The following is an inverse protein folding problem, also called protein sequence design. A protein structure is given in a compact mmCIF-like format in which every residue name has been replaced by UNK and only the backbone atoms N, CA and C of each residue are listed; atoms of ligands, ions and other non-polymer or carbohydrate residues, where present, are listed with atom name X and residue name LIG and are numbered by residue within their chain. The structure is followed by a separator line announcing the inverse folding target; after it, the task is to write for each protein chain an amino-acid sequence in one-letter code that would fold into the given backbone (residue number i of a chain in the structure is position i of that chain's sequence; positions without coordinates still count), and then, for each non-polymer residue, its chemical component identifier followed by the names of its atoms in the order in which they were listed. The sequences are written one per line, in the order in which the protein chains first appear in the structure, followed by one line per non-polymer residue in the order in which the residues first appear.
data_IF_243288224636
#
_entry.id   IF_243288224636
#
_cell.length_a   1.000
_cell.length_b   1.000
_cell.length_c   1.000
_cell.angle_alpha   90.00
_cell.angle_beta   90.00
_cell.angle_gamma   90.00
#
_symmetry.space_group_name_H-M   'P 1'
#
loop_
_entity.id
_entity.type
_entity.pdbx_description
1 polymer ?
#
# COMPACT_ATOMS: atom_id res chain seq x y z
N UNK A 1 -15.40 -0.66 -27.12
CA UNK A 1 -13.97 -0.63 -27.41
C UNK A 1 -13.47 0.48 -27.20
N UNK A 2 -13.10 1.32 -25.88
CA UNK A 2 -12.93 2.94 -25.73
C UNK A 2 -11.53 2.95 -26.18
N UNK A 3 -11.28 4.38 -27.18
CA UNK A 3 -10.27 4.80 -27.52
C UNK A 3 -9.29 4.87 -26.08
N UNK A 4 -8.12 4.21 -25.88
CA UNK A 4 -7.13 4.24 -25.04
C UNK A 4 -6.60 5.60 -25.53
N UNK A 5 -6.88 7.04 -24.94
CA UNK A 5 -6.27 8.22 -24.91
C UNK A 5 -4.66 8.34 -24.62
N UNK A 6 -3.91 7.81 -25.29
CA UNK A 6 -2.26 8.59 -24.51
C UNK A 6 -2.13 9.53 -23.97
N UNK A 7 -1.14 9.45 -22.61
CA UNK A 7 -0.57 10.57 -21.89
C UNK A 7 -0.72 11.70 -23.46
N UNK A 8 -1.58 12.65 -23.36
CA UNK A 8 -0.88 13.89 -24.71
C UNK A 8 0.10 14.13 -24.12
N UNK A 9 1.44 14.32 -24.93
CA UNK A 9 2.86 15.18 -24.39
C UNK A 9 3.45 15.69 -22.95
N UNK A 10 4.37 14.90 -22.55
CA UNK A 10 4.95 14.59 -21.02
C UNK A 10 5.43 16.55 -21.14
N UNK A 11 4.07 17.10 -20.99
CA UNK A 11 4.41 18.74 -20.46
C UNK A 11 4.23 18.50 -18.80
N UNK A 12 5.68 19.10 -18.30
CA UNK A 12 6.02 18.88 -16.53
C UNK A 12 4.99 19.03 -16.16
N UNK A 13 3.54 19.61 -16.58
CA UNK A 13 2.48 19.81 -15.49
C UNK A 13 1.82 18.64 -15.28
N UNK A 14 2.02 17.68 -16.41
CA UNK A 14 1.19 16.26 -16.39
C UNK A 14 2.00 15.59 -15.66
N UNK A 15 2.69 15.32 -15.61
CA UNK A 15 3.23 14.68 -14.47
C UNK A 15 3.14 14.78 -12.84
N UNK A 16 3.47 16.42 -12.76
CA UNK A 16 3.48 17.19 -11.39
C UNK A 16 2.05 16.68 -11.07
N UNK A 17 0.91 16.84 -11.47
CA UNK A 17 -0.62 16.36 -11.29
C UNK A 17 -0.30 15.36 -10.64
N UNK A 18 -0.05 14.24 -11.67
CA UNK A 18 0.27 13.12 -11.09
C UNK A 18 0.93 12.41 -9.76
N UNK A 19 2.07 12.95 -9.67
CA UNK A 19 2.61 12.95 -8.34
C UNK A 19 2.03 13.49 -7.26
N UNK A 20 1.40 15.13 -7.44
CA UNK A 20 0.78 15.67 -6.39
C UNK A 20 -0.43 15.19 -6.37
N UNK A 21 -1.27 13.84 -6.89
CA UNK A 21 -2.36 13.38 -7.14
C UNK A 21 -2.17 12.09 -5.90
N UNK A 22 -1.48 11.37 -6.21
CA UNK A 22 -1.27 10.22 -5.58
C UNK A 22 0.15 9.83 -5.15
N UNK A 23 1.28 10.87 -4.79
CA UNK A 23 2.53 10.25 -4.02
C UNK A 23 2.18 9.85 -2.50
N UNK A 24 1.40 10.89 -1.71
CA UNK A 24 1.44 10.98 -0.56
C UNK A 24 0.45 9.60 0.25
N UNK A 25 -0.49 9.25 -0.76
CA UNK A 25 -1.65 8.13 -1.12
C UNK A 25 -0.58 6.78 -0.88
N UNK A 26 0.77 6.24 -1.90
CA UNK A 26 1.14 5.41 -2.04
C UNK A 26 2.17 5.56 -1.40
N UNK A 27 3.10 6.56 -0.21
CA UNK A 27 3.62 6.49 1.17
C UNK A 27 2.82 5.59 1.74
N UNK A 28 1.63 6.13 2.22
CA UNK A 28 0.95 5.74 3.22
C UNK A 28 0.16 4.13 3.02
N UNK A 29 0.21 3.82 1.81
CA UNK A 29 0.30 2.50 1.10
C UNK A 29 1.25 1.89 1.31
N UNK A 30 2.73 2.20 1.25
CA UNK A 30 3.47 1.70 1.11
C UNK A 30 4.09 1.42 2.87
N UNK A 31 3.61 2.34 3.96
CA UNK A 31 3.54 2.69 5.25
C UNK A 31 3.48 1.38 6.02
N UNK A 32 2.02 1.00 5.29
CA UNK A 32 1.79 -0.18 6.19
C UNK A 32 2.66 -1.63 5.78
N UNK A 33 3.32 -1.74 4.46
CA UNK A 33 3.70 -3.05 4.27
C UNK A 33 5.48 -2.74 4.83
N UNK A 34 5.77 -1.90 4.54
CA UNK A 34 7.39 -1.79 5.32
C UNK A 34 7.26 -1.17 7.03
N UNK A 35 6.67 -0.76 7.52
CA UNK A 35 6.69 -0.06 8.36
C UNK A 35 7.52 1.08 9.03
N UNK A 36 8.02 1.73 7.76
CA UNK A 36 8.98 2.75 7.90
C UNK A 36 8.78 3.97 6.89
N UNK A 37 8.13 5.14 7.63
CA UNK A 37 7.68 6.02 6.67
C UNK A 37 9.15 6.44 5.39
N UNK A 38 10.19 6.70 5.87
CA UNK A 38 11.50 6.75 5.18
C UNK A 38 11.75 6.06 4.19
N UNK A 39 11.89 4.80 4.43
CA UNK A 39 11.59 3.59 3.16
C UNK A 39 10.45 3.16 2.69
N UNK A 40 9.44 3.84 2.56
CA UNK A 40 8.09 4.15 1.91
C UNK A 40 8.46 5.39 0.72
N UNK A 41 8.63 6.52 1.46
CA UNK A 41 8.79 7.62 0.64
C UNK A 41 10.22 7.22 -0.32
N UNK A 42 11.46 6.12 -0.33
CA UNK A 42 12.09 5.79 -1.34
C UNK A 42 11.48 4.89 -2.33
N UNK A 43 10.32 3.91 -1.78
CA UNK A 43 9.97 3.03 -2.58
C UNK A 43 9.41 3.63 -3.67
N UNK A 44 8.60 4.73 -3.10
CA UNK A 44 7.24 5.25 -3.80
C UNK A 44 8.23 5.91 -4.59
N UNK A 45 9.12 6.98 -4.52
CA UNK A 45 10.11 7.64 -5.65
C UNK A 45 10.97 6.90 -6.05
N UNK A 46 11.14 6.08 -6.26
CA UNK A 46 11.73 4.60 -6.98
C UNK A 46 10.96 4.70 -8.35
N UNK A 47 9.03 4.27 -7.38
CA UNK A 47 8.15 3.70 -8.30
C UNK A 47 8.25 4.87 -9.01
N UNK A 48 7.85 5.80 -9.12
CA UNK A 48 7.32 7.52 -9.79
C UNK A 48 8.71 7.52 -10.84
N UNK A 49 9.99 7.35 -10.34
CA UNK A 49 10.82 7.31 -11.26
C UNK A 49 11.10 6.32 -12.50
N UNK A 50 10.29 5.54 -12.14
CA UNK A 50 9.75 4.42 -13.70
C UNK A 50 8.82 4.59 -13.81
N UNK A 51 7.73 5.23 -13.42
CA UNK A 51 6.69 5.95 -14.00
C UNK A 51 7.15 7.51 -15.20
N UNK A 52 7.69 8.15 -14.66
CA UNK A 52 8.14 9.00 -15.65
C UNK A 52 9.08 8.49 -16.86
N UNK A 53 10.05 7.63 -16.44
CA UNK A 53 10.74 6.74 -17.84
C UNK A 53 10.09 6.57 -18.84
N UNK A 54 8.55 6.21 -18.03
CA UNK A 54 7.70 5.13 -19.14
C UNK A 54 6.47 5.82 -19.58
N UNK A 55 6.45 7.09 -19.22
CA UNK A 55 5.19 7.97 -19.14
C UNK A 55 4.53 8.43 -20.48
N UNK A 56 5.05 7.74 -21.77
CA UNK A 56 4.78 8.16 -23.04
C UNK A 56 3.94 6.68 -23.61
N UNK A 57 4.07 5.97 -22.70
CA UNK A 57 3.32 4.32 -22.77
C UNK A 57 2.75 4.24 -21.82
N UNK A 58 2.08 4.94 -20.67
CA UNK A 58 1.29 5.01 -20.23
C UNK A 58 -0.05 5.64 -20.12
N UNK A 59 -1.26 4.80 -20.16
CA UNK A 59 -2.44 5.54 -20.23
C UNK A 59 -2.88 5.86 -18.80
N UNK A 60 -3.92 7.48 -19.27
CA UNK A 60 -4.11 7.73 -17.80
C UNK A 60 -5.41 7.18 -17.62
N UNK A 61 -5.44 7.29 -16.09
CA UNK A 61 -6.91 7.17 -15.41
C UNK A 61 -6.77 6.11 -14.56
N UNK A 62 -8.30 5.06 -14.17
CA UNK A 62 -7.96 3.97 -13.34
C UNK A 62 -7.14 2.89 -13.74
N UNK A 63 -7.04 2.56 -14.55
CA UNK A 63 -5.64 1.46 -15.16
C UNK A 63 -4.34 2.26 -14.07
N UNK A 64 -3.94 3.70 -14.88
CA UNK A 64 -2.50 3.97 -14.04
C UNK A 64 -2.88 3.68 -12.57
N UNK A 65 -4.31 4.59 -12.28
CA UNK A 65 -4.19 4.04 -10.64
C UNK A 65 -3.77 2.63 -9.68
N UNK A 66 -4.51 1.83 -10.84
CA UNK A 66 -4.21 0.35 -10.68
C UNK A 66 -2.63 -0.28 -10.38
N UNK A 67 -1.66 0.24 -11.81
CA UNK A 67 -0.38 0.02 -11.96
C UNK A 67 0.68 1.02 -11.14
N UNK A 68 0.07 1.95 -10.04
CA UNK A 68 1.00 2.80 -9.28
C UNK A 68 0.96 1.97 -8.04
N UNK A 69 -0.10 1.73 -7.74
CA UNK A 69 -0.61 0.59 -6.24
C UNK A 69 0.35 -0.99 -6.62
N UNK A 70 -0.07 -1.65 -7.89
CA UNK A 70 0.85 -2.46 -8.22
C UNK A 70 2.34 -2.50 -8.04
N UNK A 71 2.87 -1.54 -8.79
CA UNK A 71 4.15 -1.58 -8.60
C UNK A 71 4.71 -1.32 -7.22
N UNK A 72 4.10 -0.13 -6.62
CA UNK A 72 4.52 -0.21 -5.31
C UNK A 72 4.56 -1.25 -4.22
N UNK A 73 3.41 -1.69 -4.20
CA UNK A 73 3.23 -3.24 -3.40
C UNK A 73 4.64 -4.39 -4.02
N UNK A 74 4.34 -4.40 -5.24
CA UNK A 74 5.96 -5.59 -6.02
C UNK A 74 7.01 -5.13 -5.28
N UNK A 75 7.45 -3.73 -5.63
CA UNK A 75 8.62 -3.30 -4.90
C UNK A 75 8.78 -3.07 -3.58
N UNK A 76 7.82 -2.97 -2.69
CA UNK A 76 7.85 -3.17 -1.15
C UNK A 76 7.64 -4.77 -0.88
N UNK A 77 7.49 -5.47 -1.59
CA UNK A 77 6.96 -6.80 -1.25
C UNK A 77 9.11 -7.33 -1.86
N UNK A 78 9.43 -6.93 -3.14
CA UNK A 78 10.74 -7.40 -2.87
C UNK A 78 12.27 -6.82 -2.33
N UNK A 79 11.62 -5.76 -1.55
CA UNK A 79 12.17 -4.74 -0.39
C UNK A 79 12.16 -6.51 0.88
N UNK A 80 11.11 -6.60 1.38
CA UNK A 80 10.93 -7.74 2.48
C UNK A 80 11.33 -8.79 1.98
N UNK A 81 11.32 -9.40 1.00
CA UNK A 81 11.95 -10.82 0.72
C UNK A 81 13.35 -10.28 0.92
N UNK A 82 14.38 -9.20 0.49
CA UNK A 82 15.49 -9.03 0.52
C UNK A 82 16.27 -8.76 2.56
N UNK A 83 15.18 -8.51 2.67
CA UNK A 83 15.23 -8.48 4.25
C UNK A 83 15.35 -9.50 4.58
N UNK A 84 14.10 -10.51 4.95
CA UNK A 84 14.40 -11.74 4.75
C UNK A 84 15.39 -12.73 4.69
N UNK A 85 16.08 -12.80 3.51
CA UNK A 85 17.52 -13.21 3.06
C UNK A 85 18.55 -13.01 4.08
N UNK A 86 18.39 -11.67 4.29
CA UNK A 86 20.00 -10.94 4.89
C UNK A 86 19.32 -11.09 6.64
N UNK A 87 18.28 -11.42 7.02
CA UNK A 87 18.23 -11.62 8.34
C UNK A 87 18.71 -13.12 8.80
N UNK A 88 18.28 -14.09 7.38
CA UNK A 88 18.36 -15.61 7.66
C UNK A 88 19.86 -15.56 7.70
N UNK A 89 20.97 -14.92 6.75
CA UNK A 89 22.06 -15.09 7.10
C UNK A 89 23.08 -14.31 7.98
N UNK A 90 22.43 -12.99 8.01
CA UNK A 90 22.69 -12.47 9.60
C UNK A 90 22.69 -13.56 11.00
N UNK A 91 21.57 -14.29 11.07
CA UNK A 91 21.19 -14.86 12.14
C UNK A 91 21.95 -16.44 12.01
N UNK A 92 23.11 -16.39 11.25
CA UNK A 92 24.31 -17.21 11.17
C UNK A 92 25.35 -16.19 11.46
N UNK A 93 25.47 -15.47 12.22
CA UNK A 93 26.50 -14.84 12.72
C UNK A 93 26.20 -14.29 14.25
N UNK A 94 27.03 -13.75 14.99
CA UNK A 94 26.99 -13.61 16.43
C UNK A 94 26.43 -11.54 16.35
N UNK A 95 25.16 -12.02 16.85
CA UNK A 95 24.36 -10.87 16.87
C UNK A 95 24.60 -9.19 17.87
N UNK A 96 24.26 -8.30 17.34
CA UNK A 96 24.10 -7.20 17.26
C UNK A 96 22.54 -6.82 17.64
N UNK A 97 22.07 -6.31 18.84
CA UNK A 97 20.44 -6.31 19.18
C UNK A 97 19.90 -5.10 18.02
N UNK A 98 19.08 -5.45 17.95
CA UNK A 98 17.88 -4.46 17.02
C UNK A 98 17.57 -3.20 17.59
N UNK A 99 17.74 -2.04 17.25
CA UNK A 99 16.76 -1.00 17.26
C UNK A 99 15.94 -0.58 17.11
N UNK A 100 14.98 -0.88 18.49
CA UNK A 100 13.67 -0.24 18.46
C UNK A 100 13.57 1.24 17.90
N UNK A 101 12.51 1.13 17.16
CA UNK A 101 11.84 2.40 16.20
C UNK A 101 11.05 3.39 17.55
N UNK A 102 11.67 4.20 17.62
CA UNK A 102 10.74 5.24 18.53
C UNK A 102 9.13 6.07 18.24
N UNK A 103 8.55 5.10 18.21
CA UNK A 103 6.83 5.64 18.25
C UNK A 103 6.72 7.11 18.29
N UNK A 104 6.08 7.65 16.83
CA UNK A 104 5.28 9.33 17.43
C UNK A 104 4.71 9.31 18.20
N UNK A 105 4.61 10.73 19.21
CA UNK A 105 3.13 10.67 20.34
C UNK A 105 1.86 10.91 19.11
N UNK A 106 0.59 10.00 19.53
CA UNK A 106 -0.45 10.13 18.75
C UNK A 106 -1.15 10.81 19.57
N UNK A 107 -1.47 12.07 18.71
CA UNK A 107 -2.74 12.71 19.57
C UNK A 107 -4.66 12.44 18.83
N UNK A 108 -4.37 11.36 18.23
CA UNK A 108 -5.46 10.40 18.22
C UNK A 108 -6.46 10.21 19.54
N UNK A 109 -7.88 10.63 19.37
CA UNK A 109 -8.94 10.01 20.19
C UNK A 109 -8.86 8.49 20.41
N UNK A 110 -9.30 7.82 22.05
CA UNK A 110 -9.36 7.02 22.02
C UNK A 110 -10.01 6.07 21.21
N UNK A 111 -10.81 6.25 20.23
CA UNK A 111 -11.74 5.68 19.02
C UNK A 111 -10.68 5.34 18.10
N UNK A 112 -10.01 6.18 17.07
CA UNK A 112 -9.27 6.36 16.11
C UNK A 112 -7.95 5.19 16.79
N UNK A 113 -7.26 5.18 17.85
CA UNK A 113 -6.68 4.12 18.22
C UNK A 113 -7.15 3.01 18.33
N UNK A 114 -8.22 3.01 19.10
CA UNK A 114 -9.15 1.24 18.96
C UNK A 114 -9.57 1.22 17.15
N UNK A 115 -9.46 1.60 16.64
CA UNK A 115 -9.88 1.68 15.20
C UNK A 115 -8.65 1.19 14.58
N UNK A 116 -7.37 2.01 14.53
CA UNK A 116 -5.90 1.52 14.20
C UNK A 116 -5.78 0.49 14.65
N UNK A 117 -5.34 0.03 15.76
CA UNK A 117 -5.34 -1.25 16.70
C UNK A 117 -6.03 -2.70 15.95
N UNK A 118 -7.41 -2.39 15.71
CA UNK A 118 -8.60 -3.67 15.11
C UNK A 118 -7.99 -3.30 13.85
N UNK A 119 -7.19 -2.27 12.93
CA UNK A 119 -7.10 -2.95 11.32
C UNK A 119 -5.51 -3.46 11.50
N UNK A 120 -4.91 -2.90 12.23
CA UNK A 120 -3.46 -3.77 12.37
C UNK A 120 -3.40 -5.14 13.22
N UNK A 121 -4.17 -5.48 13.72
CA UNK A 121 -4.52 -6.89 14.11
C UNK A 121 -5.30 -7.78 12.77
N UNK A 122 -5.34 -7.34 11.88
CA UNK A 122 -6.18 -8.43 10.64
C UNK A 122 -4.57 -9.06 10.10
N UNK A 123 -5.08 -9.89 10.11
CA UNK A 123 -4.37 -10.79 8.81
C UNK A 123 -3.93 -9.84 7.52
N UNK A 124 -2.50 -9.88 7.21
CA UNK A 124 -1.29 -9.50 6.26
C UNK A 124 -2.36 -9.42 5.12
N UNK A 125 -3.32 -10.27 4.62
CA UNK A 125 -3.76 -10.17 3.39
C UNK A 125 -5.72 -9.36 3.24
N UNK A 126 -6.15 -9.32 4.34
CA UNK A 126 -7.19 -8.86 4.83
C UNK A 126 -7.07 -7.54 5.45
N UNK A 127 -5.99 -6.88 5.60
CA UNK A 127 -5.75 -5.91 6.18
C UNK A 127 -5.31 -5.35 4.93
N UNK A 128 -4.11 -5.37 4.22
CA UNK A 128 -3.95 -4.60 2.41
C UNK A 128 -5.38 -4.80 2.07
N UNK A 129 -6.11 -6.18 1.87
CA UNK A 129 -7.69 -5.69 0.82
C UNK A 129 -7.89 -4.69 1.50
N UNK A 130 -8.33 -4.33 2.63
CA UNK A 130 -9.13 -3.49 3.19
C UNK A 130 -8.43 -2.25 2.74
N UNK A 131 -7.49 -1.92 3.61
CA UNK A 131 -6.91 -0.57 3.06
C UNK A 131 -7.17 0.04 1.69
N UNK A 132 -6.86 -1.18 0.89
CA UNK A 132 -6.93 -0.49 -0.83
C UNK A 132 -7.92 -0.17 -0.83
N UNK A 133 -9.33 -0.75 -0.59
CA UNK A 133 -10.73 -0.52 -0.44
C UNK A 133 -11.45 0.70 -0.01
N UNK A 134 -10.73 0.90 1.38
CA UNK A 134 -11.58 1.68 2.10
C UNK A 134 -10.32 3.19 2.24
N UNK A 135 -9.48 2.92 2.16
CA UNK A 135 -8.32 4.42 2.63
C UNK A 135 -7.85 4.89 0.86
N UNK A 136 -7.79 3.25 -0.06
CA UNK A 136 -7.65 4.06 -1.18
C UNK A 136 -8.41 4.14 -2.40
N UNK A 137 -9.40 3.49 -2.01
CA UNK A 137 -10.88 3.38 -2.84
C UNK A 137 -10.55 2.80 -4.40
N UNK A 138 -9.77 1.81 -4.16
CA UNK A 138 -9.91 0.65 -5.24
C UNK A 138 -11.00 -0.20 -5.69
N UNK A 139 -11.31 -0.37 -6.96
CA UNK A 139 -12.30 -1.17 -6.85
C UNK A 139 -11.74 -2.95 -6.56
N UNK A 140 -12.90 -3.79 -6.36
CA UNK A 140 -12.52 -5.26 -6.23
C UNK A 140 -11.49 -5.74 -7.26
N UNK A 141 -11.91 -5.15 -8.43
CA UNK A 141 -11.40 -5.67 -9.95
C UNK A 141 -10.17 -5.16 -9.97
N UNK A 142 -9.51 -3.91 -9.37
CA UNK A 142 -8.51 -3.47 -9.18
C UNK A 142 -7.58 -3.43 -8.14
N UNK A 143 -8.11 -3.98 -7.03
CA UNK A 143 -7.46 -4.42 -6.00
C UNK A 143 -7.10 -6.36 -6.21
N UNK A 144 -7.67 -6.74 -6.84
CA UNK A 144 -7.73 -8.34 -8.10
C UNK A 144 -6.13 -8.13 -8.44
N UNK A 145 -6.43 -7.31 -9.33
CA UNK A 145 -5.12 -6.52 -10.40
C UNK A 145 -4.35 -6.35 -9.71
N UNK A 146 -4.21 -5.54 -8.16
CA UNK A 146 -2.87 -5.19 -7.63
C UNK A 146 -2.49 -5.78 -7.36
N UNK A 147 -3.01 -7.31 -6.64
CA UNK A 147 -2.87 -8.46 -5.67
C UNK A 147 -2.13 -9.21 -6.61
N UNK A 148 -2.57 -9.85 -7.67
CA UNK A 148 -2.68 -11.02 -8.37
C UNK A 148 -3.38 -11.76 -7.96
N UNK A 149 -4.64 -11.68 -7.64
CA UNK A 149 -5.89 -12.50 -7.10
C UNK A 149 -7.21 -12.72 -7.85
N UNK A 150 -7.81 -13.60 -7.35
CA UNK A 150 -9.22 -13.31 -8.09
C UNK A 150 -9.81 -12.23 -7.39
N UNK A 151 -11.35 -11.77 -8.27
CA UNK A 151 -12.17 -10.65 -7.62
C UNK A 151 -13.11 -11.50 -6.60
N UNK A 152 -13.33 -12.87 -6.37
CA UNK A 152 -13.60 -13.81 -5.84
C UNK A 152 -12.93 -13.77 -4.33
N UNK A 153 -11.25 -14.03 -4.27
CA UNK A 153 -10.34 -13.86 -3.36
C UNK A 153 -10.49 -12.67 -2.49
N UNK A 154 -10.71 -11.85 -3.23
CA UNK A 154 -10.82 -10.02 -2.64
C UNK A 154 -12.46 -9.81 -1.92
N UNK A 155 -13.10 -10.66 -2.46
CA UNK A 155 -14.81 -10.58 -1.72
C UNK A 155 -14.75 -11.68 -0.20
N UNK A 156 -13.99 -12.38 -0.81
CA UNK A 156 -13.57 -13.05 0.96
C UNK A 156 -12.96 -12.89 2.13
N UNK A 157 -11.43 -11.99 1.27
CA UNK A 157 -10.85 -10.97 2.22
C UNK A 157 -11.59 -9.93 3.29
N UNK A 158 -12.20 -9.25 2.01
CA UNK A 158 -13.02 -8.00 2.55
C UNK A 158 -13.96 -8.47 3.77
N UNK A 159 -14.56 -9.66 3.15
CA UNK A 159 -15.80 -10.19 4.55
C UNK A 159 -15.21 -10.91 5.60
N UNK A 160 -13.49 -11.32 5.77
CA UNK A 160 -13.11 -11.80 6.66
C UNK A 160 -12.32 -10.85 7.72
N UNK A 161 -12.28 -9.40 6.97
CA UNK A 161 -11.73 -8.17 7.63
C UNK A 161 -12.94 -8.09 8.00
N UNK A 162 -14.22 -7.73 7.66
CA UNK A 162 -14.98 -6.69 7.94
C UNK A 162 -16.05 -7.53 9.32
N UNK A 163 -15.54 -8.58 9.16
CA UNK A 163 -16.14 -9.65 10.59
C UNK A 163 -15.00 -9.58 11.93
N UNK A 164 -13.96 -9.54 11.46
CA UNK A 164 -12.93 -9.60 12.38
C UNK A 164 -13.42 -8.06 13.25
N UNK A 165 -13.34 -6.48 12.45
CA UNK A 165 -13.33 -5.33 12.82
C UNK A 165 -14.49 -5.30 13.67
N UNK A 166 -15.91 -5.96 12.66
CA UNK A 166 -17.24 -5.71 13.89
C UNK A 166 -17.18 -6.61 15.42
N UNK A 167 -16.28 -7.52 15.48
CA UNK A 167 -15.40 -8.17 16.26
C UNK A 167 -15.00 -7.46 17.45
N UNK A 168 -13.89 -7.12 16.82
CA UNK A 168 -12.83 -6.08 18.23
C UNK A 168 -13.36 -4.69 18.66
N UNK A 169 -14.40 -4.06 17.68
CA UNK A 169 -15.01 -2.44 17.86
C UNK A 169 -16.48 -2.44 18.47
N UNK A 170 -17.09 -3.81 18.99
CA UNK A 170 -18.56 -4.05 19.40
C UNK A 170 -18.72 -3.18 21.02
N UNK A 171 -17.46 -2.99 21.59
CA UNK A 171 -17.57 -1.99 23.12
C UNK A 171 -17.83 -0.82 22.68
N UNK A 172 -16.73 -0.18 21.45
CA UNK A 172 -17.22 1.47 20.99
C UNK A 172 -18.62 1.62 20.44
N UNK A 173 -19.77 0.18 19.59
CA UNK A 173 -20.93 0.79 18.82
C UNK A 173 -22.02 0.93 19.90
N UNK A 174 -21.38 1.17 21.51
CA UNK A 174 -22.48 1.23 22.59
C UNK A 174 -23.16 2.24 22.60
#
# INVERSE_FOLDING_TARGET
MSPVTPLQTPEPDGFEALFRTHYESLVRFATHLVTSRMEAEELVQDVMFKVWERREQLAVGDELKTYLYRATRNHALNLLRRRRVERLWQAMLPREEPSVAAEEPDDSSEMERAVRQAIDALPDRCREVFLLSREHALTYAAIAATMGISVKTVETQMGRALKALRASLKEFSR
#
